data_IF_585585329628
#
_entry.id   IF_585585329628
#
_cell.length_a   1.000
_cell.length_b   1.000
_cell.length_c   1.000
_cell.angle_alpha   90.00
_cell.angle_beta   90.00
_cell.angle_gamma   90.00
#
_symmetry.space_group_name_H-M   'P 1'
#
loop_
_entity.id
_entity.type
_entity.pdbx_description
1 polymer ?
#
# COMPACT_ATOMS: atom_id res chain seq x y z
N UNK A 1 14.41 22.01 -15.73
CA UNK A 1 15.28 21.71 -16.60
C UNK A 1 16.63 21.83 -15.80
N UNK A 2 17.80 20.98 -15.83
CA UNK A 2 18.78 21.42 -14.92
C UNK A 2 19.87 22.60 -15.50
N UNK A 3 19.88 22.74 -17.36
CA UNK A 3 19.85 23.66 -17.70
C UNK A 3 19.62 24.87 -17.12
N UNK A 4 18.83 25.37 -17.23
CA UNK A 4 18.02 26.55 -16.62
C UNK A 4 18.20 26.64 -15.58
N UNK A 5 18.45 25.42 -14.65
CA UNK A 5 19.26 25.73 -12.91
C UNK A 5 20.20 26.10 -12.52
N UNK A 6 21.04 25.75 -13.55
CA UNK A 6 22.60 25.97 -13.52
C UNK A 6 23.20 27.07 -14.16
N UNK A 7 22.62 27.35 -15.12
CA UNK A 7 23.01 28.37 -15.93
C UNK A 7 24.32 28.46 -16.89
N UNK A 8 24.60 26.92 -17.31
CA UNK A 8 25.47 26.67 -18.52
C UNK A 8 25.04 25.51 -18.85
N UNK A 9 25.12 25.34 -19.97
CA UNK A 9 25.54 24.12 -21.29
C UNK A 9 25.92 22.77 -20.56
N UNK A 10 25.29 21.59 -20.28
CA UNK A 10 25.56 20.56 -19.76
C UNK A 10 25.96 19.59 -20.81
N UNK A 11 27.16 19.33 -20.41
CA UNK A 11 27.65 18.03 -21.66
C UNK A 11 27.31 16.40 -21.15
N UNK A 12 26.28 16.29 -22.11
CA UNK A 12 25.57 14.59 -21.85
C UNK A 12 26.75 13.85 -21.27
N UNK A 13 27.75 13.85 -21.84
CA UNK A 13 28.70 12.91 -21.03
C UNK A 13 29.57 12.40 -19.86
N UNK A 14 29.02 14.25 -19.42
CA UNK A 14 29.22 14.16 -18.07
C UNK A 14 28.67 13.90 -16.84
N UNK A 15 27.29 14.02 -17.22
CA UNK A 15 26.09 14.55 -16.60
C UNK A 15 25.87 13.06 -16.61
N UNK A 16 25.66 11.40 -17.54
CA UNK A 16 26.20 10.66 -17.43
C UNK A 16 27.44 9.45 -16.58
N UNK A 17 28.11 10.69 -16.66
CA UNK A 17 29.44 10.28 -16.02
C UNK A 17 29.27 10.47 -14.23
N UNK A 18 28.91 11.61 -14.11
CA UNK A 18 28.26 11.68 -12.40
C UNK A 18 26.85 11.28 -11.86
N UNK A 19 26.42 10.35 -13.21
CA UNK A 19 25.25 9.52 -12.23
C UNK A 19 25.47 8.23 -12.11
N UNK A 20 26.32 7.73 -12.95
CA UNK A 20 27.10 6.87 -13.06
C UNK A 20 27.82 6.52 -11.51
N UNK A 21 28.73 7.46 -11.10
CA UNK A 21 29.51 7.69 -10.09
C UNK A 21 28.87 8.04 -8.71
N UNK A 22 27.81 8.43 -8.88
CA UNK A 22 26.54 8.72 -7.77
C UNK A 22 25.85 7.46 -7.20
N UNK A 23 25.18 6.60 -8.66
CA UNK A 23 24.59 5.78 -8.59
C UNK A 23 24.78 4.51 -7.41
N UNK A 24 26.42 3.63 -7.63
CA UNK A 24 26.37 2.93 -6.71
C UNK A 24 26.43 3.47 -5.25
N UNK A 25 27.08 4.19 -4.82
CA UNK A 25 27.40 5.06 -3.56
C UNK A 25 25.83 4.75 -3.14
N UNK A 26 25.20 5.35 -3.88
CA UNK A 26 23.34 5.87 -3.41
C UNK A 26 23.32 4.74 -2.75
N UNK A 27 22.96 3.67 -3.35
CA UNK A 27 22.45 1.91 -3.74
C UNK A 27 23.09 1.28 -2.57
N UNK A 28 24.36 1.67 -2.29
CA UNK A 28 24.89 0.77 -0.96
C UNK A 28 24.57 0.94 0.44
N UNK A 29 24.42 2.74 0.37
CA UNK A 29 23.73 3.70 1.59
C UNK A 29 22.42 3.20 1.74
N UNK A 30 21.44 3.01 1.01
CA UNK A 30 20.23 2.49 0.87
C UNK A 30 19.88 1.33 1.23
N UNK A 31 21.04 0.20 0.60
CA UNK A 31 21.07 -1.10 1.18
C UNK A 31 21.60 -0.89 2.84
N UNK A 32 22.36 -0.51 3.62
CA UNK A 32 22.69 -0.45 4.36
C UNK A 32 21.74 -0.39 5.59
N UNK A 33 21.39 1.24 5.05
CA UNK A 33 20.16 1.79 6.32
C UNK A 33 18.61 0.36 6.10
N UNK A 34 18.93 0.15 5.06
CA UNK A 34 17.39 -0.58 4.75
C UNK A 34 17.78 -2.36 5.67
N UNK A 35 19.17 -2.37 5.32
CA UNK A 35 19.23 -4.09 6.33
C UNK A 35 19.08 -3.35 8.03
N UNK A 36 19.54 -2.38 8.17
CA UNK A 36 19.52 -1.62 9.86
C UNK A 36 17.94 -2.26 10.10
N UNK A 37 16.80 -1.05 9.58
CA UNK A 37 15.63 -1.75 9.33
C UNK A 37 15.03 -2.89 9.27
N UNK A 38 15.51 -3.70 8.70
CA UNK A 38 14.95 -4.94 8.75
C UNK A 38 14.73 -5.38 9.93
N UNK A 39 15.95 -5.19 10.56
CA UNK A 39 16.47 -5.81 11.76
C UNK A 39 15.94 -5.50 13.31
N UNK A 40 14.74 -4.15 13.06
CA UNK A 40 13.81 -3.71 14.18
C UNK A 40 12.43 -3.43 13.14
N UNK A 41 11.81 -4.82 12.51
CA UNK A 41 10.70 -4.79 12.21
C UNK A 41 10.32 -5.63 13.48
N UNK A 42 8.91 -5.87 13.28
CA UNK A 42 7.88 -6.67 14.56
C UNK A 42 7.49 -7.90 13.68
N UNK A 43 6.53 -7.62 14.11
CA UNK A 43 5.58 -8.87 13.62
C UNK A 43 5.20 -9.27 12.41
N UNK A 44 5.94 -9.98 11.80
CA UNK A 44 5.09 -9.98 10.38
C UNK A 44 3.56 -10.77 10.44
N UNK A 45 2.72 -10.42 9.82
CA UNK A 45 1.31 -10.74 9.98
C UNK A 45 0.87 -11.25 8.29
N UNK A 46 -0.09 -12.50 8.15
CA UNK A 46 -0.16 -12.97 6.95
C UNK A 46 -1.58 -13.31 7.32
N UNK A 47 -2.77 -12.51 6.25
CA UNK A 47 -3.77 -13.01 5.73
C UNK A 47 -4.40 -13.71 4.66
N UNK A 48 -4.94 -14.49 4.65
CA UNK A 48 -5.86 -14.83 3.18
C UNK A 48 -7.12 -14.45 3.27
N UNK A 49 -7.49 -15.00 2.26
CA UNK A 49 -9.16 -14.68 1.56
C UNK A 49 -10.26 -13.47 2.41
N UNK A 50 -8.97 -12.05 1.48
CA UNK A 50 -9.44 -11.09 1.37
C UNK A 50 -10.37 -10.67 0.50
N UNK A 51 -10.68 -9.47 0.49
CA UNK A 51 -12.10 -9.63 -0.50
C UNK A 51 -12.11 -7.79 -0.64
N UNK A 52 -11.92 -6.96 -1.90
CA UNK A 52 -11.63 -5.94 -2.15
C UNK A 52 -12.96 -5.36 -2.71
N UNK A 53 -13.58 -4.19 -2.81
CA UNK A 53 -14.34 -3.35 -3.25
C UNK A 53 -14.22 -1.82 -3.24
N UNK A 54 -14.43 -1.25 -4.62
CA UNK A 54 -14.19 0.16 -4.67
C UNK A 54 -15.40 0.73 -5.32
N UNK A 55 -16.35 1.40 -4.67
CA UNK A 55 -17.48 2.15 -4.68
C UNK A 55 -17.16 3.69 -4.96
N UNK A 56 -17.80 3.98 -5.84
CA UNK A 56 -17.80 5.30 -6.60
C UNK A 56 -18.55 6.29 -5.28
N UNK A 57 -17.57 7.36 -5.14
CA UNK A 57 -18.43 8.29 -3.70
C UNK A 57 -19.46 9.22 -4.07
N UNK A 58 -20.46 9.17 -2.96
CA UNK A 58 -21.69 9.24 -3.17
C UNK A 58 -22.17 10.61 -1.56
N UNK A 59 -22.86 10.93 -1.56
CA UNK A 59 -23.81 11.63 -0.46
C UNK A 59 -23.95 10.43 0.21
N UNK A 60 -24.20 9.09 0.06
CA UNK A 60 -24.69 8.21 1.16
C UNK A 60 -23.48 7.29 1.20
N UNK A 61 -22.00 7.18 0.89
CA UNK A 61 -21.43 6.47 0.76
C UNK A 61 -20.34 6.20 2.80
N UNK A 62 -20.48 7.23 3.52
CA UNK A 62 -20.81 7.85 4.97
C UNK A 62 -21.59 6.80 5.63
N UNK A 63 -22.90 7.04 5.07
CA UNK A 63 -23.71 6.07 6.04
C UNK A 63 -23.55 4.62 5.51
N UNK A 64 -23.55 4.10 4.52
CA UNK A 64 -23.57 2.81 4.09
C UNK A 64 -21.47 2.04 5.09
N UNK A 65 -20.98 3.03 4.67
CA UNK A 65 -19.71 2.68 5.81
C UNK A 65 -19.87 2.23 7.37
N UNK A 66 -21.11 3.25 7.90
CA UNK A 66 -21.42 2.56 9.48
C UNK A 66 -22.44 1.88 9.16
N UNK A 67 -23.57 1.34 8.31
CA UNK A 67 -24.10 0.88 8.30
C UNK A 67 -23.47 -0.49 8.36
N UNK A 68 -22.44 -0.50 7.60
CA UNK A 68 -21.28 -1.79 7.47
C UNK A 68 -21.09 -2.20 8.46
N UNK A 69 -20.63 -1.35 9.72
CA UNK A 69 -19.55 -1.51 10.81
C UNK A 69 -20.64 -2.03 12.05
N UNK A 70 -22.32 -1.61 11.59
CA UNK A 70 -23.07 -2.42 12.56
C UNK A 70 -23.46 -3.58 12.45
N UNK A 71 -23.34 -3.81 11.12
CA UNK A 71 -23.54 -5.11 10.77
C UNK A 71 -22.51 -6.39 11.03
N UNK A 72 -20.73 -5.86 11.24
CA UNK A 72 -20.38 -6.56 11.91
C UNK A 72 -20.05 -6.45 13.46
N UNK A 73 -20.82 -5.66 14.17
CA UNK A 73 -19.99 -5.40 15.11
C UNK A 73 -20.43 -6.83 16.24
N UNK A 74 -21.12 -7.82 15.76
CA UNK A 74 -21.39 -9.22 16.62
C UNK A 74 -20.92 -9.84 15.82
N UNK A 75 -20.01 -10.12 14.49
CA UNK A 75 -19.34 -11.14 13.70
C UNK A 75 -18.42 -11.51 14.42
N UNK A 76 -17.57 -12.85 14.23
CA UNK A 76 -16.24 -13.14 14.59
C UNK A 76 -15.21 -11.99 13.73
N UNK A 77 -14.17 -11.78 14.55
CA UNK A 77 -12.81 -10.92 14.10
C UNK A 77 -12.76 -10.70 12.98
N UNK A 78 -12.09 -9.98 12.23
CA UNK A 78 -11.83 -9.96 10.87
C UNK A 78 -11.14 -8.73 10.65
N UNK A 79 -9.97 -8.43 9.65
CA UNK A 79 -10.05 -7.65 8.74
C UNK A 79 -10.98 -6.66 7.99
N UNK A 80 -10.51 -5.30 8.27
CA UNK A 80 -11.01 -4.56 7.22
C UNK A 80 -10.42 -3.43 7.48
N UNK A 81 -10.15 -2.44 6.40
CA UNK A 81 -9.68 -1.22 6.09
C UNK A 81 -10.72 -0.64 4.81
N UNK A 82 -10.93 1.21 5.55
CA UNK A 82 -11.61 1.99 4.63
C UNK A 82 -10.12 2.70 4.20
N UNK A 83 -10.26 3.22 2.95
CA UNK A 83 -9.35 4.00 2.26
C UNK A 83 -10.26 4.94 1.31
N UNK A 84 -10.79 6.15 1.33
CA UNK A 84 -11.43 6.89 0.47
C UNK A 84 -10.38 7.77 0.01
N UNK A 85 -10.97 8.27 -1.24
CA UNK A 85 -10.43 8.80 -2.35
C UNK A 85 -10.84 10.34 -2.49
N UNK A 86 -10.78 10.57 -3.42
CA UNK A 86 -11.20 12.16 -4.09
C UNK A 86 -12.52 11.32 -4.84
N UNK A 87 -12.81 10.58 -5.23
CA UNK A 87 -13.74 9.92 -6.37
C UNK A 87 -14.37 9.13 -5.95
N UNK A 88 -13.57 7.97 -5.16
CA UNK A 88 -13.52 6.56 -5.09
C UNK A 88 -13.54 6.10 -3.22
N UNK A 89 -14.10 4.88 -2.77
CA UNK A 89 -13.89 4.52 -1.61
C UNK A 89 -13.28 3.44 -1.78
N UNK A 90 -12.43 2.30 -1.41
CA UNK A 90 -11.81 1.12 -1.47
C UNK A 90 -11.78 0.32 0.19
N UNK A 91 -12.80 -0.78 0.14
CA UNK A 91 -13.40 -1.15 1.00
C UNK A 91 -12.35 -2.83 1.22
N UNK A 92 -10.96 -3.14 2.03
CA UNK A 92 -11.20 -4.16 1.90
C UNK A 92 -10.93 -5.13 3.34
N UNK A 93 -12.06 -6.18 3.05
CA UNK A 93 -12.27 -7.26 4.20
C UNK A 93 -11.97 -8.28 3.89
N UNK A 94 -11.77 -8.77 5.39
CA UNK A 94 -12.42 -10.68 5.55
C UNK A 94 -13.37 -11.14 4.22
N UNK A 95 -12.93 -12.36 3.89
CA UNK A 95 -14.27 -12.31 2.76
C UNK A 95 -15.50 -13.09 4.03
N UNK A 96 -15.72 -13.55 4.97
CA UNK A 96 -17.04 -13.70 5.77
C UNK A 96 -17.68 -12.25 5.98
N UNK A 97 -17.11 -10.91 5.98
CA UNK A 97 -17.78 -10.03 6.02
C UNK A 97 -18.59 -9.39 4.91
N UNK A 98 -17.95 -9.96 3.37
CA UNK A 98 -18.39 -9.96 2.04
C UNK A 98 -19.37 -9.30 2.13
N UNK A 99 -20.62 -10.39 2.47
CA UNK A 99 -22.54 -10.14 2.55
C UNK A 99 -22.53 -9.25 2.96
N UNK A 100 -21.81 -8.88 3.94
CA UNK A 100 -22.48 -7.96 4.59
C UNK A 100 -22.08 -6.70 4.25
N UNK A 101 -20.75 -6.45 4.04
CA UNK A 101 -20.48 -5.16 3.06
C UNK A 101 -21.21 -4.74 1.54
N UNK A 102 -21.79 -5.73 1.42
CA UNK A 102 -22.57 -5.87 -0.11
C UNK A 102 -23.84 -5.26 0.35
N UNK A 103 -24.74 -6.04 1.27
CA UNK A 103 -25.76 -5.19 1.90
C UNK A 103 -25.33 -3.76 2.08
N UNK A 104 -24.64 -3.40 2.79
CA UNK A 104 -24.31 -2.39 3.35
C UNK A 104 -24.23 -1.19 2.16
N UNK A 105 -23.81 -1.84 1.30
CA UNK A 105 -23.40 -0.69 0.15
C UNK A 105 -24.32 -0.76 -1.09
N UNK A 106 -26.11 -1.64 -0.86
CA UNK A 106 -26.78 -2.01 -1.28
C UNK A 106 -26.92 -0.29 -2.72
N UNK A 107 -27.40 -0.46 -3.61
CA UNK A 107 -27.39 1.02 -4.56
C UNK A 107 -26.48 1.60 -4.36
N UNK A 108 -25.26 1.75 -4.04
CA UNK A 108 -23.89 2.44 -4.48
C UNK A 108 -23.06 1.63 -5.82
N UNK A 109 -22.97 2.69 -6.30
CA UNK A 109 -21.87 2.46 -7.55
C UNK A 109 -20.83 1.78 -7.18
N UNK A 110 -20.64 -0.02 -7.80
CA UNK A 110 -19.34 -0.55 -7.68
C UNK A 110 -18.62 -0.29 -8.55
N UNK A 111 -17.40 0.16 -8.57
CA UNK A 111 -16.54 0.05 -9.97
C UNK A 111 -15.41 -1.27 -9.67
N UNK A 112 -15.05 -1.75 -8.76
CA UNK A 112 -14.00 -2.74 -8.63
C UNK A 112 -14.79 -4.08 -7.53
N UNK A 113 -14.26 -4.98 -8.00
CA UNK A 113 -14.51 -6.08 -6.99
C UNK A 113 -13.97 -7.63 -7.28
N UNK A 114 -12.82 -7.83 -6.71
CA UNK A 114 -11.66 -8.25 -6.22
C UNK A 114 -12.09 -9.18 -5.36
N UNK A 115 -11.74 -10.35 -5.23
CA UNK A 115 -11.80 -11.87 -4.67
C UNK A 115 -10.22 -12.73 -4.64
N UNK A 116 -10.28 -13.13 -3.56
CA UNK A 116 -9.30 -14.23 -3.58
C UNK A 116 -7.83 -13.39 -3.49
N UNK A 117 -8.15 -12.48 -2.38
CA UNK A 117 -6.09 -11.29 -1.71
C UNK A 117 -5.83 -12.12 -1.12
N UNK A 118 -4.72 -12.02 -0.36
CA UNK A 118 -4.02 -11.85 0.53
C UNK A 118 -3.20 -10.82 1.06
N UNK A 119 -2.62 -10.57 2.33
CA UNK A 119 -2.10 -9.77 2.69
C UNK A 119 -0.83 -9.70 3.64
N UNK A 120 0.14 -9.28 3.42
CA UNK A 120 1.33 -9.15 4.22
C UNK A 120 1.55 -7.60 4.92
N UNK A 121 1.58 -7.91 5.77
CA UNK A 121 1.73 -6.84 7.20
C UNK A 121 2.42 -6.76 8.43
N UNK A 122 3.30 -5.93 7.54
CA UNK A 122 4.79 -5.05 8.44
C UNK A 122 4.74 -4.31 9.63
N UNK A 123 4.61 -4.58 10.68
CA UNK A 123 4.65 -3.82 12.13
C UNK A 123 6.46 -3.36 12.20
N UNK A 124 6.19 -1.82 11.99
CA UNK A 124 7.46 -0.72 11.50
C UNK A 124 7.87 -0.35 12.77
N UNK A 125 8.95 0.04 12.86
CA UNK A 125 9.74 0.67 13.73
C UNK A 125 8.97 2.14 14.44
N UNK A 126 8.78 2.83 15.17
CA UNK A 126 8.26 4.54 15.15
C UNK A 126 9.45 5.00 14.34
N UNK A 127 10.49 5.05 14.01
CA UNK A 127 11.71 5.43 13.06
C UNK A 127 11.30 5.82 11.55
N UNK A 128 10.09 4.83 11.44
CA UNK A 128 9.68 4.31 9.93
C UNK A 128 9.57 6.06 9.24
N UNK A 129 9.36 6.68 9.52
CA UNK A 129 8.80 7.62 9.16
C UNK A 129 9.81 8.82 8.81
N UNK A 130 11.09 8.40 9.55
CA UNK A 130 12.26 9.08 9.26
C UNK A 130 12.75 8.33 8.42
N UNK A 131 12.76 7.41 7.74
CA UNK A 131 13.48 6.36 7.01
C UNK A 131 13.25 6.71 5.33
N UNK A 132 14.05 7.29 4.66
CA UNK A 132 13.72 7.49 3.27
C UNK A 132 14.30 6.54 2.67
N UNK A 133 13.17 6.61 1.69
CA UNK A 133 12.96 5.14 0.36
C UNK A 133 12.68 4.34 0.78
N UNK A 134 11.75 3.87 2.19
CA UNK A 134 11.50 2.59 2.65
C UNK A 134 10.63 2.02 2.18
N UNK A 135 9.38 2.61 1.40
CA UNK A 135 8.76 2.24 0.07
C UNK A 135 8.87 1.94 -0.84
N UNK A 136 9.99 2.84 -1.73
CA UNK A 136 10.75 2.41 -2.86
C UNK A 136 11.13 0.93 -2.24
N UNK A 137 11.94 0.69 -1.40
CA UNK A 137 12.47 -0.53 -0.92
C UNK A 137 11.52 -1.79 -0.99
N UNK A 138 10.51 -1.91 -0.06
CA UNK A 138 9.53 -2.51 -0.61
C UNK A 138 8.62 -3.10 -2.08
N UNK A 139 8.85 -1.87 -2.58
CA UNK A 139 8.17 -1.98 -4.04
C UNK A 139 9.02 -2.67 -4.78
N UNK A 140 10.23 -2.33 -4.70
CA UNK A 140 11.60 -2.58 -5.54
C UNK A 140 11.54 -4.17 -5.34
N UNK A 141 11.51 -4.94 -4.09
CA UNK A 141 11.91 -6.30 -3.51
C UNK A 141 10.75 -6.98 -4.25
N UNK A 142 9.21 -6.42 -4.27
CA UNK A 142 8.14 -7.39 -4.42
C UNK A 142 8.13 -7.25 -5.86
N UNK A 143 8.66 -6.54 -6.62
CA UNK A 143 8.52 -5.91 -8.26
C UNK A 143 9.89 -7.39 -9.02
N UNK A 144 10.62 -7.13 -8.12
CA UNK A 144 11.86 -8.16 -8.30
C UNK A 144 11.39 -9.62 -8.01
N UNK A 145 10.70 -10.10 -7.09
CA UNK A 145 10.21 -11.36 -7.02
C UNK A 145 9.31 -11.30 -8.27
N UNK A 146 8.39 -10.80 -8.74
CA UNK A 146 7.15 -10.60 -9.65
C UNK A 146 5.96 -10.93 -8.62
N UNK A 147 5.81 -10.17 -7.85
CA UNK A 147 4.50 -10.32 -6.75
C UNK A 147 3.93 -8.57 -7.48
N UNK A 148 2.99 -8.50 -8.05
CA UNK A 148 2.09 -7.45 -8.03
C UNK A 148 1.36 -7.08 -6.56
N UNK A 149 1.52 -5.48 -6.70
CA UNK A 149 0.68 -5.38 -5.23
C UNK A 149 -0.54 -4.49 -6.17
N UNK A 150 -1.74 -4.92 -5.57
CA UNK A 150 -3.02 -4.56 -5.71
C UNK A 150 -3.12 -3.68 -5.14
N UNK A 151 -3.23 -3.52 -3.55
CA UNK A 151 -3.73 -1.95 -3.06
C UNK A 151 -2.46 -1.96 -1.38
N UNK A 152 -2.24 -0.82 -1.16
CA UNK A 152 -1.41 -0.83 0.05
C UNK A 152 -2.03 0.37 1.12
N UNK A 153 -2.27 -0.27 2.09
CA UNK A 153 -2.89 0.33 3.81
C UNK A 153 -1.74 0.48 4.39
N UNK A 154 -1.81 1.54 5.03
CA UNK A 154 -0.57 2.25 6.14
C UNK A 154 -1.02 2.90 7.04
N UNK A 155 -0.67 2.54 7.95
CA UNK A 155 -1.11 3.38 9.27
C UNK A 155 0.92 4.10 9.82
N UNK A 156 0.63 4.46 11.28
CA UNK A 156 1.63 5.29 11.50
C UNK A 156 3.02 4.48 11.69
N UNK A 157 3.15 2.89 11.81
CA UNK A 157 3.73 2.09 12.26
C UNK A 157 3.09 0.46 11.58
N UNK A 158 2.58 0.76 10.67
CA UNK A 158 2.07 -0.60 10.08
C UNK A 158 1.87 -0.13 8.39
N UNK A 159 2.26 -1.42 7.81
CA UNK A 159 2.61 -1.15 6.19
C UNK A 159 1.66 -2.77 5.56
N UNK A 160 0.82 -2.48 5.14
CA UNK A 160 -0.17 -3.71 4.91
C UNK A 160 -0.05 -3.65 3.25
N UNK A 161 0.34 -4.97 2.65
CA UNK A 161 0.40 -4.78 1.19
C UNK A 161 -0.72 -6.15 0.70
N UNK A 162 -1.35 -5.83 -0.27
CA UNK A 162 -2.38 -6.50 -0.93
C UNK A 162 -2.26 -7.05 -2.02
N UNK A 163 -1.92 -8.46 -2.15
CA UNK A 163 -1.55 -9.37 -3.33
C UNK A 163 -2.80 -10.09 -3.50
N UNK A 164 -2.29 -10.46 -5.22
CA UNK A 164 -3.22 -11.94 -5.09
C UNK A 164 -3.09 -13.44 -4.95
N UNK A 165 -3.81 -14.27 -3.96
CA UNK A 165 -3.54 -15.04 -3.28
C UNK A 165 -2.78 -16.11 -3.79
N UNK A 166 -2.40 -15.92 -5.39
CA UNK A 166 -1.35 -16.30 -5.89
C UNK A 166 -0.44 -16.02 -6.51
N UNK A 167 0.01 -15.36 -6.21
CA UNK A 167 1.06 -14.70 -5.84
C UNK A 167 1.97 -14.93 -4.49
#
# INVERSE_FOLDING_TARGET
DLESRMGKELNEGAVVMAIRRIGPGLQLQLQKRFRKFITQLGDIIVRSNLVDMTFQNSLITVKSEFKFLQLIENMSPGFYSFSRGVDETTIIVSSHYEKSLAEAFEGEKMITHLQNLSSVTLKMPASNTDTLGLYYYFFKNLSEGGINVIEVVSTSNEATFVVSQND
#
